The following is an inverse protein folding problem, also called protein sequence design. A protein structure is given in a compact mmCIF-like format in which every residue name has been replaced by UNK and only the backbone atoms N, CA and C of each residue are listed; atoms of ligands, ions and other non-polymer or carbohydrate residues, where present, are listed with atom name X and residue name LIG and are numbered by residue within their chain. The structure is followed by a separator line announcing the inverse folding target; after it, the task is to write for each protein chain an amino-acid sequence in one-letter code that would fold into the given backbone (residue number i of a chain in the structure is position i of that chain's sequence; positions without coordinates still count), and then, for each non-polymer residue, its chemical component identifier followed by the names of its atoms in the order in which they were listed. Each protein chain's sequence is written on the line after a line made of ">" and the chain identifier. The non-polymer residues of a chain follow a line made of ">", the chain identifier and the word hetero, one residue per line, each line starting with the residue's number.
data_IF_055716452699
#
_entry.id   IF_055716452699
#
_cell.length_a   1.000
_cell.length_b   1.000
_cell.length_c   1.000
_cell.angle_alpha   90.00
_cell.angle_beta   90.00
_cell.angle_gamma   90.00
#
_symmetry.space_group_name_H-M   'P 1'
#
loop_
_entity.id
_entity.type
_entity.pdbx_description
1 polymer ?
#
# COMPACT_ATOMS: atom_id res chain seq x y z
N UNK A 1 -24.28 -17.61 -3.48
CA UNK A 1 -24.14 -17.68 -5.39
C UNK A 1 -23.32 -16.61 -5.75
N UNK A 2 -23.54 -15.48 -4.74
CA UNK A 2 -22.32 -14.16 -5.09
C UNK A 2 -21.27 -14.32 -5.10
N UNK A 3 -20.45 -15.38 -4.26
CA UNK A 3 -19.22 -15.48 -3.88
C UNK A 3 -18.63 -16.46 -4.71
N UNK A 4 -19.15 -17.98 -5.02
CA UNK A 4 -18.93 -19.01 -6.79
C UNK A 4 -18.68 -17.87 -7.54
N UNK A 5 -19.48 -16.78 -7.87
CA UNK A 5 -19.47 -16.26 -9.47
C UNK A 5 -18.04 -14.87 -9.38
N UNK A 6 -17.71 -14.23 -8.54
CA UNK A 6 -16.54 -13.75 -8.05
C UNK A 6 -15.67 -14.50 -8.63
N UNK A 7 -15.27 -15.58 -7.84
CA UNK A 7 -14.34 -16.54 -7.81
C UNK A 7 -13.56 -17.07 -9.02
N UNK A 8 -14.67 -17.15 -10.16
CA UNK A 8 -14.24 -17.35 -11.78
C UNK A 8 -13.78 -16.45 -12.16
N UNK A 9 -13.58 -15.27 -11.84
CA UNK A 9 -13.35 -14.29 -12.31
C UNK A 9 -12.18 -13.83 -11.45
N UNK A 10 -11.48 -13.92 -10.59
CA UNK A 10 -10.61 -13.96 -9.62
C UNK A 10 -9.30 -14.80 -9.72
N UNK A 11 -9.75 -16.12 -10.84
CA UNK A 11 -8.91 -16.83 -10.94
C UNK A 11 -8.36 -17.15 -12.55
N UNK A 12 -9.04 -16.29 -13.10
CA UNK A 12 -8.90 -15.62 -14.66
C UNK A 12 -7.28 -15.59 -14.60
N UNK A 13 -6.49 -16.29 -15.57
CA UNK A 13 -5.34 -15.69 -15.75
C UNK A 13 -4.79 -14.68 -16.82
N UNK A 14 -6.02 -15.19 -17.88
CA UNK A 14 -5.69 -14.78 -19.37
C UNK A 14 -6.93 -13.64 -19.88
N UNK A 15 -6.67 -12.84 -20.57
CA UNK A 15 -8.01 -12.16 -21.48
C UNK A 15 -9.07 -13.04 -22.29
N UNK A 16 -8.49 -14.01 -22.38
CA UNK A 16 -10.10 -14.76 -23.27
C UNK A 16 -11.07 -15.10 -21.61
N UNK A 17 -10.50 -16.07 -20.88
CA UNK A 17 -10.97 -16.28 -19.17
C UNK A 17 -11.58 -15.31 -18.85
N UNK A 18 -11.27 -14.00 -18.78
CA UNK A 18 -12.07 -12.53 -18.58
C UNK A 18 -13.25 -12.75 -19.71
N UNK A 19 -12.91 -12.55 -20.80
CA UNK A 19 -14.35 -12.23 -21.21
C UNK A 19 -15.22 -13.42 -21.42
N UNK A 20 -14.57 -14.67 -21.49
CA UNK A 20 -16.11 -15.46 -21.03
C UNK A 20 -16.32 -15.58 -19.60
N UNK A 21 -15.99 -15.46 -18.99
CA UNK A 21 -16.70 -14.93 -17.45
C UNK A 21 -18.09 -13.74 -17.47
N UNK A 22 -17.46 -13.01 -18.80
CA UNK A 22 -18.29 -11.61 -18.85
C UNK A 22 -19.77 -11.91 -20.26
N UNK A 23 -18.88 -12.72 -20.89
CA UNK A 23 -20.20 -13.29 -21.31
C UNK A 23 -21.15 -14.45 -21.08
N UNK A 24 -20.67 -15.16 -20.25
CA UNK A 24 -21.30 -16.17 -19.38
C UNK A 24 -22.46 -15.60 -18.69
N UNK A 25 -22.65 -14.08 -18.55
CA UNK A 25 -23.28 -13.20 -17.51
C UNK A 25 -22.35 -12.52 -15.91
N UNK A 26 -21.36 -12.61 -16.12
CA UNK A 26 -20.43 -12.86 -14.84
C UNK A 26 -20.64 -10.99 -14.62
N UNK A 27 -20.82 -10.34 -13.53
CA UNK A 27 -20.95 -8.75 -13.48
C UNK A 27 -19.50 -8.77 -12.94
N UNK A 28 -18.81 -8.14 -13.90
CA UNK A 28 -17.16 -7.80 -13.60
C UNK A 28 -16.61 -6.64 -12.44
N UNK A 29 -18.04 -5.94 -11.89
CA UNK A 29 -18.38 -4.93 -10.66
C UNK A 29 -18.85 -5.89 -9.58
N UNK A 30 -18.80 -7.36 -9.88
CA UNK A 30 -19.27 -8.08 -8.76
C UNK A 30 -18.59 -7.91 -7.59
N UNK A 31 -18.70 -7.60 -5.83
CA UNK A 31 -18.29 -7.80 -5.09
C UNK A 31 -18.43 -9.00 -4.01
N UNK A 32 -17.17 -9.10 -3.36
CA UNK A 32 -17.31 -10.42 -2.33
C UNK A 32 -18.04 -9.74 -0.79
N UNK A 33 -18.31 -10.85 -0.18
CA UNK A 33 -18.78 -10.57 1.58
C UNK A 33 -17.62 -9.06 2.38
N UNK A 34 -16.43 -9.14 2.18
CA UNK A 34 -15.64 -7.96 1.84
C UNK A 34 -15.97 -6.57 1.60
N UNK A 35 -16.78 -6.38 0.35
CA UNK A 35 -16.95 -5.28 -0.73
C UNK A 35 -15.60 -5.19 -1.94
N UNK A 36 -15.08 -6.60 -2.05
CA UNK A 36 -13.78 -6.28 -2.47
C UNK A 36 -14.30 -6.66 -4.15
N UNK A 37 -14.22 -6.06 -4.60
CA UNK A 37 -14.22 -6.63 -6.47
C UNK A 37 -13.05 -7.32 -7.12
N UNK A 38 -12.42 -7.86 -8.25
CA UNK A 38 -11.74 -8.87 -8.19
C UNK A 38 -10.63 -8.29 -8.62
N UNK A 39 -9.95 -6.73 -8.58
CA UNK A 39 -8.78 -6.48 -8.95
C UNK A 39 -7.62 -6.52 -7.63
N UNK A 40 -8.54 -6.81 -6.60
CA UNK A 40 -7.85 -6.84 -4.90
C UNK A 40 -7.05 -8.22 -4.79
N UNK A 41 -7.53 -9.06 -5.90
CA UNK A 41 -6.82 -10.83 -5.62
C UNK A 41 -5.96 -10.94 -6.67
N UNK A 42 -6.23 -10.89 -8.16
CA UNK A 42 -5.93 -10.63 -9.40
C UNK A 42 -4.38 -10.26 -9.36
N UNK A 43 -3.09 -11.65 -9.83
CA UNK A 43 -2.14 -11.07 -9.36
C UNK A 43 -1.32 -11.41 -11.01
N UNK A 44 -2.00 -11.81 -12.35
CA UNK A 44 -2.03 -11.97 -13.13
C UNK A 44 -2.23 -10.61 -14.30
N UNK A 45 -1.09 -10.52 -15.06
CA UNK A 45 -1.07 -8.63 -15.55
C UNK A 45 -2.12 -8.87 -16.57
N UNK A 46 -2.44 -10.14 -17.51
CA UNK A 46 -2.98 -9.99 -18.75
C UNK A 46 -4.92 -9.94 -18.54
N UNK A 47 -5.24 -10.74 -17.65
CA UNK A 47 -5.91 -11.02 -16.73
C UNK A 47 -6.49 -9.64 -16.07
N UNK A 48 -5.81 -8.62 -15.48
CA UNK A 48 -5.88 -7.26 -14.74
C UNK A 48 -5.98 -6.28 -15.45
N UNK A 49 -5.47 -6.44 -17.06
CA UNK A 49 -5.59 -5.79 -18.25
C UNK A 49 -6.82 -5.73 -18.87
N UNK A 50 -7.32 -7.08 -18.99
CA UNK A 50 -8.84 -7.00 -19.71
C UNK A 50 -9.65 -6.70 -18.81
N UNK A 51 -9.68 -6.87 -17.65
CA UNK A 51 -10.43 -6.21 -16.58
C UNK A 51 -10.95 -4.86 -16.74
N UNK A 52 -9.74 -3.95 -16.66
CA UNK A 52 -9.29 -2.74 -16.43
C UNK A 52 -10.31 -2.36 -18.30
N UNK A 53 -9.85 -2.94 -19.03
CA UNK A 53 -10.50 -2.80 -20.95
C UNK A 53 -12.38 -2.88 -20.99
N UNK A 54 -12.67 -3.92 -19.96
CA UNK A 54 -14.26 -3.88 -19.91
C UNK A 54 -14.52 -3.35 -18.47
N UNK A 55 -13.85 -2.51 -17.97
CA UNK A 55 -14.63 -1.36 -17.40
C UNK A 55 -14.95 -1.90 -15.65
N UNK A 56 -14.17 -3.06 -15.41
CA UNK A 56 -14.25 -2.87 -13.89
C UNK A 56 -14.05 -1.49 -12.95
N UNK A 57 -14.39 -1.43 -12.07
CA UNK A 57 -14.56 -0.04 -11.20
C UNK A 57 -13.03 -0.11 -10.42
N UNK A 58 -12.10 0.62 -10.87
CA UNK A 58 -10.69 0.91 -10.80
C UNK A 58 -10.45 1.61 -9.69
N UNK A 59 -11.40 2.22 -8.58
CA UNK A 59 -11.16 2.73 -7.80
C UNK A 59 -12.20 2.70 -6.86
N UNK A 60 -12.89 1.30 -6.61
CA UNK A 60 -13.55 0.22 -5.64
C UNK A 60 -12.39 0.56 -4.27
N UNK A 61 -13.31 0.52 -3.67
CA UNK A 61 -13.15 0.45 -1.68
C UNK A 61 -13.69 -0.69 -2.08
N UNK A 62 -13.63 -1.49 -0.39
CA UNK A 62 -13.69 -2.43 0.34
C UNK A 62 -14.55 -1.74 2.00
N UNK A 63 -14.95 -3.01 2.33
CA UNK A 63 -15.58 -2.69 3.96
C UNK A 63 -14.32 -1.85 5.00
N UNK A 64 -13.08 -2.14 5.07
CA UNK A 64 -12.13 -1.24 5.50
C UNK A 64 -11.40 0.15 4.85
N UNK A 65 -11.98 0.70 3.23
CA UNK A 65 -12.01 1.47 2.77
C UNK A 65 -10.67 1.34 2.47
N UNK A 66 -10.19 0.24 1.74
CA UNK A 66 -8.72 -0.23 1.30
C UNK A 66 -9.05 -0.04 -0.46
N UNK A 67 -8.53 0.38 -1.51
CA UNK A 67 -8.59 0.02 -2.83
C UNK A 67 -8.01 -1.14 -3.19
N UNK A 68 -7.58 -1.54 -3.94
CA UNK A 68 -6.61 -2.49 -5.19
C UNK A 68 -4.99 -2.55 -4.77
N UNK A 69 -4.87 -1.71 -4.61
CA UNK A 69 -3.03 -1.13 -4.21
C UNK A 69 -3.05 -1.33 -2.52
N UNK A 70 -3.96 -1.59 -1.65
CA UNK A 70 -3.35 -2.05 -0.42
C UNK A 70 -3.45 -3.43 -0.03
N UNK A 71 -3.50 -4.38 -0.92
CA UNK A 71 -3.64 -5.88 -1.42
C UNK A 71 -2.65 -6.43 -1.92
N UNK A 72 -2.37 -5.61 -3.46
CA UNK A 72 -1.46 -5.90 -4.49
C UNK A 72 -0.02 -6.14 -4.27
N UNK A 73 0.51 -7.59 -4.40
CA UNK A 73 1.94 -7.49 -3.54
C UNK A 73 3.12 -8.01 -5.47
N UNK A 74 2.43 -8.12 -6.53
CA UNK A 74 2.47 -8.04 -7.93
C UNK A 74 3.64 -6.80 -8.30
N UNK A 75 4.47 -6.55 -8.29
CA UNK A 75 5.21 -5.38 -9.49
C UNK A 75 3.97 -4.75 -10.53
N UNK A 76 4.17 -5.58 -11.11
CA UNK A 76 4.20 -5.49 -12.78
C UNK A 76 2.25 -5.39 -12.57
N UNK A 77 1.37 -6.09 -11.96
CA UNK A 77 0.19 -5.18 -11.93
C UNK A 77 -0.16 -4.49 -10.95
N UNK A 78 1.03 -3.88 -9.75
CA UNK A 78 0.55 -2.35 -9.11
C UNK A 78 1.18 -1.36 -10.47
N UNK A 79 2.26 -2.21 -10.80
CA UNK A 79 2.22 -0.59 -12.15
C UNK A 79 1.52 -0.30 -12.85
N UNK A 80 0.58 -1.79 -13.37
CA UNK A 80 -0.85 -1.25 -14.51
C UNK A 80 -1.46 -0.64 -13.67
N UNK A 81 -1.96 -0.89 -12.53
CA UNK A 81 -3.11 -0.50 -11.83
C UNK A 81 -2.77 1.31 -11.57
N UNK A 82 -1.39 1.42 -11.37
CA UNK A 82 -1.12 3.00 -11.47
C UNK A 82 -1.23 3.87 -12.65
N UNK A 83 -0.83 3.04 -13.81
CA UNK A 83 -0.87 3.89 -14.91
C UNK A 83 -2.14 3.54 -15.55
N UNK A 84 -3.11 3.27 -15.02
CA UNK A 84 -4.66 3.15 -15.26
C UNK A 84 -5.10 4.21 -14.50
N UNK A 85 -4.88 5.00 -13.90
CA UNK A 85 -5.12 5.98 -13.04
C UNK A 85 -6.10 5.54 -11.39
N UNK A 86 -5.20 4.50 -11.29
CA UNK A 86 -5.96 4.23 -9.82
C UNK A 86 -5.76 5.16 -8.62
N UNK A 87 -6.29 5.87 -7.63
CA UNK A 87 -5.92 6.37 -6.51
C UNK A 87 -5.34 6.19 -6.07
N UNK A 88 -3.62 6.52 -6.06
CA UNK A 88 -2.60 6.31 -5.18
C UNK A 88 -2.85 7.16 -4.21
N UNK A 89 -3.11 8.26 -3.64
CA UNK A 89 -3.30 8.64 -2.51
C UNK A 89 -4.34 8.74 -1.95
N UNK A 90 -4.91 7.18 -1.79
CA UNK A 90 -6.19 6.96 -1.07
C UNK A 90 -5.88 6.30 0.28
N UNK A 91 -5.99 6.88 1.48
CA UNK A 91 -7.05 6.44 2.66
C UNK A 91 -8.53 5.83 2.56
N UNK A 92 -7.34 4.93 3.93
CA UNK A 92 -8.50 3.81 4.21
C UNK A 92 -9.11 4.79 5.08
N UNK A 93 -10.13 3.69 5.80
CA UNK A 93 -11.13 4.14 7.25
C UNK A 93 -10.03 4.32 9.08
N UNK A 94 -8.72 3.67 8.43
CA UNK A 94 -7.68 4.43 9.51
C UNK A 94 -6.66 5.79 9.45
N UNK A 95 -7.48 6.30 8.19
CA UNK A 95 -6.18 7.37 7.39
C UNK A 95 -5.34 6.96 6.78
N UNK A 96 -4.62 4.90 6.87
CA UNK A 96 -3.60 4.88 6.54
C UNK A 96 -3.56 4.97 4.96
N UNK A 97 -2.46 5.47 4.10
CA UNK A 97 -1.86 5.33 2.98
C UNK A 97 -1.56 4.10 2.51
N UNK A 98 -1.68 3.70 0.88
CA UNK A 98 -1.11 1.82 0.56
C UNK A 98 0.29 1.92 1.26
N UNK A 99 1.50 2.68 1.64
CA UNK A 99 2.33 2.93 1.84
C UNK A 99 2.75 2.76 3.18
N UNK A 100 1.43 2.57 4.39
CA UNK A 100 1.48 1.87 5.17
C UNK A 100 1.66 0.35 5.00
N UNK A 101 0.65 -0.46 4.32
CA UNK A 101 1.06 -1.71 4.08
C UNK A 101 1.77 -2.07 2.90
N UNK A 102 2.87 -1.41 2.69
CA UNK A 102 3.31 -1.61 2.01
C UNK A 102 5.06 -1.48 2.79
N UNK A 103 5.00 -0.93 4.01
CA UNK A 103 6.67 -0.38 4.64
C UNK A 103 7.28 -1.50 4.96
N UNK A 104 6.88 -3.00 4.63
CA UNK A 104 8.20 -3.75 4.31
C UNK A 104 8.17 -4.56 3.16
N UNK A 105 7.64 -4.35 2.31
CA UNK A 105 7.69 -4.70 1.03
C UNK A 105 8.34 -3.70 -0.19
N UNK A 106 9.61 -3.15 0.02
CA UNK A 106 10.55 -2.24 -0.56
C UNK A 106 10.54 -2.24 -1.73
N UNK A 107 9.90 -3.41 -2.67
CA UNK A 107 10.22 -2.98 -4.07
C UNK A 107 8.72 -2.79 -4.39
N UNK A 108 7.32 -3.34 -3.71
CA UNK A 108 6.24 -2.30 -3.80
C UNK A 108 6.01 -0.82 -3.30
N UNK A 109 6.88 -0.84 -2.50
CA UNK A 109 6.98 0.69 -1.94
C UNK A 109 7.85 1.79 -2.91
N UNK A 110 9.08 1.05 -3.32
CA UNK A 110 9.51 2.12 -4.04
C UNK A 110 9.18 2.05 -5.93
N UNK A 111 7.58 1.38 -6.11
CA UNK A 111 6.97 1.71 -7.45
C UNK A 111 6.01 2.70 -6.81
N UNK A 112 5.53 2.67 -5.95
CA UNK A 112 4.28 3.59 -5.27
C UNK A 112 4.95 4.78 -4.75
N UNK A 113 6.12 5.04 -4.06
CA UNK A 113 6.99 6.16 -4.00
C UNK A 113 7.25 7.00 -5.72
N UNK A 114 7.95 5.53 -6.37
CA UNK A 114 8.16 6.65 -7.80
C UNK A 114 6.67 7.30 -8.97
N UNK A 115 5.65 6.34 -8.24
CA UNK A 115 4.27 6.81 -8.97
C UNK A 115 3.96 7.97 -8.06
N UNK A 116 4.73 9.10 -7.33
CA UNK A 116 4.13 10.18 -6.26
C UNK A 116 3.15 9.72 -4.97
N UNK A 117 3.69 8.25 -4.70
CA UNK A 117 2.26 8.31 -3.25
C UNK A 117 3.16 8.94 -1.89
N UNK A 118 2.53 9.66 -1.66
CA UNK A 118 3.13 10.60 -0.70
C UNK A 118 4.27 9.65 0.97
N UNK A 119 5.02 9.80 0.72
CA UNK A 119 6.13 9.29 2.19
C UNK A 119 5.71 9.74 3.11
N UNK A 120 5.34 10.94 3.25
CA UNK A 120 5.20 11.56 4.60
C UNK A 120 3.55 11.10 5.34
N UNK A 121 2.84 10.64 4.78
CA UNK A 121 1.40 10.52 4.44
C UNK A 121 1.24 9.64 5.99
N UNK A 122 0.39 10.63 6.89
CA UNK A 122 -0.06 10.28 8.39
C UNK A 122 -1.34 9.18 8.08
N UNK A 123 -1.87 8.42 9.61
CA UNK A 123 -2.82 7.86 9.52
C UNK A 123 -3.70 8.94 10.59
N UNK A 124 -4.46 8.25 11.20
CA UNK A 124 -5.63 8.84 12.46
C UNK A 124 -5.33 9.13 13.37
N UNK A 125 -3.94 8.37 13.94
CA UNK A 125 -3.38 8.76 14.91
C UNK A 125 -2.38 9.89 15.00
N UNK A 126 -1.97 10.10 13.54
CA UNK A 126 -1.31 11.09 13.18
C UNK A 126 0.16 9.90 12.63
N UNK A 127 0.21 8.85 12.36
CA UNK A 127 1.80 8.00 12.33
C UNK A 127 2.06 8.04 10.67
N UNK A 128 3.22 8.08 10.75
CA UNK A 128 3.79 7.89 9.83
C UNK A 128 4.30 6.60 9.37
N UNK A 129 4.78 5.76 8.19
CA UNK A 129 5.03 4.70 8.12
C UNK A 129 6.39 4.55 9.35
N UNK A 130 7.20 5.04 9.51
CA UNK A 130 8.07 4.99 10.34
C UNK A 130 7.76 4.41 11.85
N UNK A 131 6.33 4.65 12.20
CA UNK A 131 6.05 3.75 13.80
C UNK A 131 5.67 2.74 13.69
N UNK A 132 5.96 2.15 14.64
CA UNK A 132 6.16 1.12 14.55
C UNK A 132 6.98 -0.19 13.78
N UNK A 133 8.07 0.43 13.20
CA UNK A 133 8.86 -0.64 12.69
C UNK A 133 9.42 -1.58 13.99
N UNK A 134 9.78 -2.61 12.80
CA UNK A 134 10.45 -3.60 13.52
C UNK A 134 11.44 -3.94 12.71
N UNK A 135 12.12 -3.54 11.72
CA UNK A 135 13.07 -4.21 11.08
C UNK A 135 13.70 -2.82 10.98
N UNK A 136 15.27 -2.58 10.96
CA UNK A 136 15.77 -1.57 10.55
C UNK A 136 16.44 -1.62 9.47
N UNK A 137 16.86 -2.41 8.33
CA UNK A 137 16.77 -2.47 6.98
C UNK A 137 15.30 -1.30 6.25
N UNK A 138 13.94 -1.66 6.97
CA UNK A 138 12.93 -1.09 6.79
C UNK A 138 12.97 0.72 6.81
N UNK A 139 13.51 0.64 8.37
CA UNK A 139 13.83 2.08 8.82
C UNK A 139 14.66 2.77 7.83
N UNK A 140 16.13 2.43 7.72
CA UNK A 140 16.88 2.74 7.02
C UNK A 140 16.33 3.41 5.64
N UNK A 141 15.40 2.25 4.70
CA UNK A 141 15.05 2.79 3.24
C UNK A 141 13.85 3.71 3.56
N UNK A 142 13.03 3.93 4.54
CA UNK A 142 12.16 5.13 4.92
C UNK A 142 12.90 6.23 4.55
N UNK A 143 13.91 6.54 5.91
CA UNK A 143 14.95 7.68 6.08
C UNK A 143 15.11 7.92 4.90
N UNK A 144 15.99 7.15 3.96
CA UNK A 144 17.03 7.36 2.39
C UNK A 144 16.09 7.85 1.71
N UNK A 145 14.38 7.19 1.59
CA UNK A 145 13.39 7.98 0.70
C UNK A 145 12.95 8.96 1.00
N UNK A 146 13.27 10.16 2.28
CA UNK A 146 13.27 10.89 2.52
C UNK A 146 11.45 11.20 3.73
N UNK A 147 11.44 10.17 4.29
CA UNK A 147 10.31 10.27 5.15
C UNK A 147 11.03 10.77 6.71
N UNK A 148 9.90 11.99 6.71
CA UNK A 148 10.40 12.58 8.13
C UNK A 148 10.50 12.11 9.62
N UNK A 149 11.94 11.80 9.90
CA UNK A 149 12.07 11.13 11.52
C UNK A 149 11.89 11.80 12.36
N UNK A 150 11.51 12.99 11.91
CA UNK A 150 11.18 14.38 13.75
C UNK A 150 9.52 14.40 13.44
N UNK A 151 8.83 13.77 12.64
CA UNK A 151 7.61 13.47 12.71
C UNK A 151 6.45 13.76 13.99
N UNK A 152 5.78 13.92 14.74
CA UNK A 152 5.48 13.33 16.00
C UNK A 152 3.69 13.14 15.56
N UNK A 153 3.32 12.48 15.91
CA UNK A 153 1.95 11.90 16.06
C UNK A 153 1.00 12.86 16.92
N UNK A 154 -0.16 12.86 17.00
CA UNK A 154 -1.00 13.15 17.35
C UNK A 154 -1.24 13.66 19.00
N UNK A 155 0.06 12.62 19.72
CA UNK A 155 0.44 12.82 21.35
C UNK A 155 1.68 13.25 21.28
N UNK A 156 2.22 14.06 20.34
CA UNK A 156 3.12 15.11 20.14
C UNK A 156 4.77 13.91 20.30
N UNK A 157 4.81 12.54 20.43
CA UNK A 157 5.37 11.64 20.20
C UNK A 157 6.04 11.37 18.84
N UNK A 158 7.78 11.54 19.07
CA UNK A 158 8.13 10.96 17.54
C UNK A 158 8.39 9.52 17.57
N UNK A 159 8.51 9.02 16.30
CA UNK A 159 9.47 7.48 16.42
C UNK A 159 10.50 7.46 17.02
N UNK A 160 11.58 8.23 17.26
CA UNK A 160 12.75 8.38 18.46
C UNK A 160 12.42 8.13 19.84
N UNK A 161 11.27 8.69 20.53
CA UNK A 161 10.75 8.42 21.34
C UNK A 161 9.96 7.35 22.03
N UNK A 162 9.52 6.37 20.84
CA UNK A 162 9.23 4.62 20.88
C UNK A 162 10.39 4.46 20.72
N UNK A 163 11.58 4.44 21.02
CA UNK A 163 12.76 3.63 20.90
C UNK A 163 13.17 3.60 22.37
N UNK A 164 12.74 4.15 23.01
CA UNK A 164 13.10 3.81 24.50
C UNK A 164 13.47 2.71 25.17
N UNK A 165 12.74 1.94 25.27
CA UNK A 165 13.15 0.39 25.66
C UNK A 165 13.67 -0.83 24.49
N UNK A 166 14.05 -0.60 23.83
CA UNK A 166 15.20 -1.31 23.20
C UNK A 166 16.32 -1.36 22.36
N UNK A 167 17.18 -1.94 22.59
CA UNK A 167 18.38 -1.65 21.68
C UNK A 167 18.48 -2.05 20.41
N UNK A 168 17.14 -1.56 19.68
CA UNK A 168 17.03 -1.74 18.57
C UNK A 168 17.74 -0.60 17.99
N UNK A 169 17.55 0.90 18.55
CA UNK A 169 18.11 2.04 18.05
C UNK A 169 19.54 2.48 18.11
N UNK A 170 20.42 1.57 18.98
CA UNK A 170 21.95 1.62 19.48
C UNK A 170 22.52 1.49 18.07
N UNK A 171 21.95 2.19 16.98
CA UNK A 171 22.56 2.09 15.94
C UNK A 171 23.62 3.28 15.79
N UNK A 172 24.75 3.50 16.53
CA UNK A 172 26.23 4.14 16.02
C UNK A 172 25.33 5.38 16.01
N UNK A 173 25.33 6.32 17.25
CA UNK A 173 26.09 7.61 17.49
C UNK A 173 27.15 7.63 17.57
N UNK A 174 27.87 6.68 17.71
CA UNK A 174 29.71 6.87 18.11
C UNK A 174 30.31 7.04 16.47
N UNK A 175 29.81 6.66 15.53
CA UNK A 175 30.46 6.69 14.36
C UNK A 175 30.23 8.12 12.98
N UNK A 176 28.81 8.53 12.85
CA UNK A 176 28.62 9.63 12.40
C UNK A 176 27.34 10.31 12.93
N UNK A 177 27.53 11.71 13.42
CA UNK A 177 26.34 12.63 13.38
C UNK A 177 26.25 13.15 11.92
N UNK A 178 24.87 12.34 11.02
CA UNK A 178 25.17 13.09 9.88
C UNK A 178 23.32 12.75 9.90
N UNK A 179 22.80 13.01 10.65
CA UNK A 179 21.04 13.50 10.65
C UNK A 179 21.22 14.72 11.62
N UNK A 180 20.83 15.73 10.56
CA UNK A 180 20.53 17.35 10.83
C UNK A 180 19.45 17.18 11.79
N UNK A 181 18.68 16.49 12.05
CA UNK A 181 17.43 16.37 12.64
C UNK A 181 17.75 16.55 14.54
N UNK A 182 18.88 16.39 14.90
CA UNK A 182 19.41 15.71 16.49
C UNK A 182 19.91 16.52 16.71
N UNK A 183 20.01 18.11 15.98
CA UNK A 183 20.75 19.09 16.61
C UNK A 183 20.02 20.30 17.46
N UNK A 184 18.85 19.83 17.67
CA UNK A 184 18.19 21.23 18.17
C UNK A 184 17.33 20.54 19.16
N UNK A 185 17.76 20.53 20.84
CA UNK A 185 17.30 20.57 21.93
C UNK A 185 17.98 19.66 23.21
N UNK A 186 19.01 20.47 22.94
CA UNK A 186 19.80 20.35 24.15
C UNK A 186 20.79 21.70 24.68
#
# INVERSE_FOLDING_TARGET
>A
MTEQIINILIQSETREEVLNCINSGININAVDYCGRNALFYCNQLDAVKAMIEEGIELNHIDSYGNNALFYNTNPSVLELLIHSGINIQHKNNQGQSCLHQKRYNIKCAEILINAGADINSIDIEGQTVLYNLYSIDAFDYWIEKGCNINHTDHNGISVLDLSIDNRKWHYQCQHQCSYPAYRKNR
#
